data_IF_828579943485
#
_entry.id   IF_828579943485
#
_cell.length_a   1.000
_cell.length_b   1.000
_cell.length_c   1.000
_cell.angle_alpha   90.00
_cell.angle_beta   90.00
_cell.angle_gamma   90.00
#
_symmetry.space_group_name_H-M   'P 1'
#
loop_
_entity.id
_entity.type
_entity.pdbx_description
1 polymer ?
#
# COMPACT_ATOMS: atom_id res chain seq x y z
N UNK A 1 6.07 0.88 32.99
CA UNK A 1 6.42 1.99 31.96
C UNK A 1 4.65 2.13 31.34
N UNK A 2 4.17 3.21 31.07
CA UNK A 2 2.74 3.24 30.80
C UNK A 2 2.52 2.75 29.20
N UNK A 3 1.97 1.57 29.48
CA UNK A 3 1.44 1.34 27.76
C UNK A 3 -0.45 1.94 27.84
N UNK A 4 0.26 2.75 26.68
CA UNK A 4 -0.75 3.63 26.15
C UNK A 4 -1.14 5.29 27.00
N UNK A 5 0.39 5.62 26.91
CA UNK A 5 0.43 6.90 26.85
C UNK A 5 0.66 8.02 25.88
N UNK A 6 0.26 8.80 25.79
CA UNK A 6 0.25 10.19 24.39
C UNK A 6 0.34 11.14 24.58
N UNK A 7 0.68 11.67 23.21
CA UNK A 7 0.98 12.56 23.40
C UNK A 7 0.69 13.45 22.34
N UNK A 8 0.12 14.95 22.47
CA UNK A 8 -1.03 15.47 21.48
C UNK A 8 -0.36 16.85 21.40
N UNK A 9 -0.40 17.30 20.38
CA UNK A 9 -0.65 18.77 19.82
C UNK A 9 -1.09 19.48 19.26
N UNK A 10 -1.88 20.24 19.38
CA UNK A 10 -2.87 20.95 18.68
C UNK A 10 -4.02 21.73 19.47
N UNK A 11 -4.88 22.35 18.60
CA UNK A 11 -6.05 22.93 19.38
C UNK A 11 -6.86 22.19 19.68
N UNK A 12 -7.83 21.98 21.54
CA UNK A 12 -8.34 21.46 21.21
C UNK A 12 -9.70 22.07 22.33
N UNK A 13 -10.67 21.21 22.12
CA UNK A 13 -12.21 21.83 22.94
C UNK A 13 -12.85 20.66 23.51
N UNK A 14 -13.90 20.99 23.99
CA UNK A 14 -14.93 19.68 24.86
C UNK A 14 -15.12 18.49 23.46
N UNK A 15 -15.15 18.79 21.88
CA UNK A 15 -15.60 17.84 20.82
C UNK A 15 -13.95 17.22 19.95
N UNK A 16 -12.72 17.37 20.71
CA UNK A 16 -11.58 16.96 20.53
C UNK A 16 -11.18 18.19 19.82
N UNK A 17 -9.84 17.94 18.88
CA UNK A 17 -9.45 18.80 18.14
C UNK A 17 -9.95 19.60 17.61
N UNK A 18 -9.83 20.79 17.45
CA UNK A 18 -10.88 21.78 16.88
C UNK A 18 -9.60 22.81 16.17
N UNK A 19 -9.05 22.94 16.33
CA UNK A 19 -7.82 23.28 14.87
C UNK A 19 -6.62 23.29 15.57
N UNK A 20 -5.21 23.83 14.84
CA UNK A 20 -4.27 23.94 15.14
C UNK A 20 -3.39 25.14 15.84
N UNK A 21 -1.88 25.31 16.43
CA UNK A 21 -1.09 26.30 16.26
C UNK A 21 -0.31 26.40 15.28
N UNK A 22 0.26 27.85 15.00
CA UNK A 22 1.07 28.32 13.86
C UNK A 22 2.57 27.93 14.62
N UNK A 23 2.93 26.51 14.63
CA UNK A 23 3.99 26.55 15.27
C UNK A 23 5.25 25.42 14.12
N UNK A 24 6.18 25.96 14.15
CA UNK A 24 7.43 24.98 14.04
C UNK A 24 7.65 23.47 14.81
N UNK A 25 7.34 22.59 14.33
CA UNK A 25 7.48 21.24 15.26
C UNK A 25 8.53 20.35 14.66
N UNK A 26 9.67 19.89 15.49
CA UNK A 26 10.60 19.36 15.22
C UNK A 26 11.17 18.62 15.96
N UNK A 27 11.34 17.29 15.49
CA UNK A 27 11.68 15.76 16.26
C UNK A 27 13.46 16.02 16.10
N UNK A 28 14.28 15.42 17.37
CA UNK A 28 15.36 15.27 16.75
C UNK A 28 16.74 15.22 17.89
N UNK A 29 17.44 15.39 17.65
CA UNK A 29 18.43 15.95 19.00
C UNK A 29 18.13 17.38 19.29
N UNK A 30 17.41 17.28 20.76
CA UNK A 30 16.86 18.51 21.01
C UNK A 30 17.94 18.50 22.89
N UNK A 31 19.20 19.44 22.68
CA UNK A 31 19.66 19.95 23.75
C UNK A 31 18.28 20.03 25.15
N UNK A 32 18.25 19.39 26.13
CA UNK A 32 17.61 19.77 27.35
C UNK A 32 17.83 21.48 27.73
N UNK A 33 16.25 21.97 27.99
CA UNK A 33 16.65 23.27 28.47
C UNK A 33 16.97 23.12 29.90
N UNK A 34 18.42 23.43 30.64
CA UNK A 34 18.83 23.86 31.83
C UNK A 34 18.15 24.59 32.16
N UNK A 35 17.13 25.89 31.71
CA UNK A 35 16.99 27.03 32.50
C UNK A 35 15.45 27.04 33.80
N UNK A 36 15.40 27.23 34.31
CA UNK A 36 14.49 27.59 35.45
C UNK A 36 12.80 28.08 34.60
N UNK A 37 12.05 27.30 34.38
CA UNK A 37 11.10 27.80 33.61
C UNK A 37 10.19 28.44 34.81
N UNK A 38 9.26 29.59 34.81
CA UNK A 38 8.25 30.71 35.01
C UNK A 38 7.14 30.73 34.29
N UNK A 39 6.20 30.79 34.54
CA UNK A 39 5.17 31.23 33.61
C UNK A 39 5.05 33.11 33.49
N UNK A 40 5.92 33.51 34.29
CA UNK A 40 6.22 34.96 34.26
C UNK A 40 7.41 35.67 33.43
N UNK A 41 8.29 34.38 33.04
CA UNK A 41 9.32 34.98 32.80
C UNK A 41 9.35 35.05 30.98
N UNK A 42 9.48 36.15 30.24
CA UNK A 42 9.85 36.60 29.15
C UNK A 42 10.47 35.04 28.19
N UNK A 43 9.31 34.63 27.18
CA UNK A 43 9.90 33.45 26.12
C UNK A 43 11.11 34.39 25.32
N UNK A 44 11.86 33.87 24.93
CA UNK A 44 13.08 33.95 23.54
C UNK A 44 12.45 34.13 22.93
N UNK A 45 12.97 34.82 21.77
CA UNK A 45 12.40 35.16 20.13
C UNK A 45 11.97 34.51 19.88
N UNK A 46 13.38 33.21 19.69
CA UNK A 46 13.58 31.83 18.74
C UNK A 46 12.92 31.27 19.52
N UNK A 47 12.38 30.29 20.17
CA UNK A 47 11.06 29.81 21.03
C UNK A 47 9.84 29.93 20.62
N UNK A 48 9.38 31.79 20.44
CA UNK A 48 8.22 31.95 19.69
C UNK A 48 7.62 30.98 18.79
N UNK A 49 6.39 30.29 18.71
CA UNK A 49 5.65 29.49 17.66
C UNK A 49 6.50 28.20 17.30
N UNK A 50 7.32 27.64 18.75
CA UNK A 50 8.15 26.32 18.35
C UNK A 50 8.09 25.33 18.78
N UNK A 51 8.15 24.10 18.72
CA UNK A 51 7.81 22.97 19.48
C UNK A 51 9.13 21.95 19.64
N UNK A 52 9.79 21.65 19.85
CA UNK A 52 11.23 20.93 19.67
C UNK A 52 11.06 19.95 20.60
N UNK A 53 11.14 18.50 20.14
CA UNK A 53 10.91 17.26 20.73
C UNK A 53 12.08 16.53 21.05
N UNK A 54 12.76 15.72 22.35
CA UNK A 54 14.07 15.35 21.78
C UNK A 54 13.70 13.81 21.20
N UNK A 55 13.75 12.86 20.53
CA UNK A 55 13.44 12.24 20.04
C UNK A 55 14.03 10.95 20.50
N UNK A 56 15.24 10.86 21.43
CA UNK A 56 15.65 9.90 22.26
C UNK A 56 15.02 9.98 23.64
N UNK A 57 14.66 10.89 24.02
CA UNK A 57 13.70 10.73 25.46
C UNK A 57 12.12 10.36 25.14
N UNK A 58 12.10 10.44 23.68
CA UNK A 58 10.58 9.87 23.24
C UNK A 58 10.63 8.60 22.99
N UNK A 59 11.47 8.21 22.99
CA UNK A 59 11.75 6.66 22.66
C UNK A 59 11.86 5.55 24.00
N UNK A 60 12.88 6.53 25.19
CA UNK A 60 12.86 5.55 25.63
C UNK A 60 11.48 6.06 26.83
N UNK A 61 10.64 6.49 26.32
CA UNK A 61 9.07 6.95 26.82
C UNK A 61 8.51 5.68 26.42
N UNK A 62 8.48 5.31 25.14
CA UNK A 62 7.81 4.20 24.86
C UNK A 62 6.20 4.27 24.23
N UNK A 63 5.82 5.29 23.89
CA UNK A 63 4.63 6.35 23.74
C UNK A 63 3.49 5.49 22.87
N UNK A 64 2.14 4.88 23.63
CA UNK A 64 1.39 4.14 22.64
C UNK A 64 0.72 5.29 21.59
N UNK A 65 1.01 6.71 21.58
CA UNK A 65 0.93 7.75 20.47
C UNK A 65 1.38 8.59 20.71
N UNK A 66 1.63 9.50 19.65
CA UNK A 66 2.12 10.90 19.35
C UNK A 66 1.50 11.26 18.06
N UNK A 67 0.99 12.32 18.53
CA UNK A 67 -0.15 12.82 17.20
C UNK A 67 -0.12 14.55 17.61
N UNK A 68 1.08 14.87 16.40
CA UNK A 68 1.37 16.42 16.47
C UNK A 68 0.71 17.19 15.16
N UNK A 69 0.12 18.21 15.15
CA UNK A 69 -1.16 18.71 14.15
C UNK A 69 -0.38 20.19 14.60
N UNK A 70 -0.03 20.98 13.70
CA UNK A 70 0.52 22.22 13.59
C UNK A 70 0.20 23.12 11.92
N UNK A 71 -0.15 24.92 11.73
CA UNK A 71 -0.36 24.93 10.83
C UNK A 71 1.10 25.01 9.98
N UNK A 72 1.89 24.90 10.79
CA UNK A 72 3.56 25.06 10.27
C UNK A 72 3.90 23.66 9.76
N UNK A 73 5.48 23.51 9.63
CA UNK A 73 6.17 22.27 9.51
C UNK A 73 5.91 21.22 10.31
N UNK A 74 6.18 20.28 10.20
CA UNK A 74 6.68 19.08 11.09
C UNK A 74 7.83 18.40 10.39
N UNK A 75 8.71 18.39 11.12
CA UNK A 75 10.35 17.60 10.68
C UNK A 75 10.97 16.84 11.97
N UNK A 76 11.06 14.91 11.37
CA UNK A 76 11.61 14.60 12.31
C UNK A 76 13.04 14.45 11.64
N UNK A 77 13.99 14.44 12.41
CA UNK A 77 15.37 14.55 11.96
C UNK A 77 15.91 13.30 13.22
N UNK A 78 16.66 12.29 12.73
CA UNK A 78 16.91 11.15 13.28
C UNK A 78 15.89 10.04 14.15
N UNK A 79 16.23 9.56 15.17
CA UNK A 79 15.81 7.77 15.24
C UNK A 79 14.59 8.49 16.43
N UNK A 80 13.12 7.86 16.14
CA UNK A 80 12.34 7.85 16.81
C UNK A 80 11.26 6.92 17.15
N UNK A 81 10.96 6.00 18.40
CA UNK A 81 10.82 4.52 18.12
C UNK A 81 9.29 4.65 19.27
N UNK A 82 8.00 4.14 19.02
CA UNK A 82 7.19 4.53 19.74
C UNK A 82 6.74 2.75 20.19
N UNK A 83 5.47 2.87 21.39
CA UNK A 83 5.42 1.16 21.55
C UNK A 83 4.77 0.67 20.71
N UNK A 84 4.85 -1.00 20.37
CA UNK A 84 4.78 -2.15 19.74
C UNK A 84 3.21 -1.33 19.32
N UNK A 85 2.41 -1.90 18.35
CA UNK A 85 0.95 -1.72 17.66
C UNK A 85 0.96 0.40 17.78
N UNK A 86 1.54 0.93 19.05
CA UNK A 86 1.53 2.43 18.58
C UNK A 86 1.28 3.10 17.37
N UNK A 87 0.93 4.54 17.51
CA UNK A 87 0.53 5.27 16.37
C UNK A 87 1.28 6.63 16.28
N UNK A 88 1.93 6.75 15.17
CA UNK A 88 2.44 7.84 14.68
C UNK A 88 1.78 8.94 13.50
N UNK A 89 0.70 10.50 14.73
CA UNK A 89 0.22 10.97 13.54
C UNK A 89 0.96 12.37 13.37
N UNK A 90 1.45 12.81 11.67
CA UNK A 90 1.86 13.94 11.91
C UNK A 90 0.72 14.80 10.63
N UNK A 91 0.55 16.33 11.12
CA UNK A 91 -0.02 17.08 10.21
C UNK A 91 0.68 17.93 10.25
N UNK A 92 1.18 18.56 8.89
CA UNK A 92 1.35 20.29 8.87
C UNK A 92 1.46 20.71 8.04
N UNK A 93 1.21 21.81 7.09
CA UNK A 93 1.20 22.47 6.06
C UNK A 93 2.31 21.75 4.78
N UNK A 94 3.89 21.34 5.74
CA UNK A 94 4.74 21.07 5.62
C UNK A 94 4.89 19.45 6.26
N UNK A 95 5.72 18.42 5.75
CA UNK A 95 6.05 17.51 6.80
C UNK A 95 7.19 16.63 5.95
N UNK A 96 8.40 16.15 7.11
CA UNK A 96 9.38 16.04 6.77
C UNK A 96 9.55 15.09 7.31
N UNK A 97 10.16 13.68 7.46
CA UNK A 97 10.46 12.49 7.66
C UNK A 97 12.23 12.45 7.10
N UNK A 98 13.26 12.72 8.00
CA UNK A 98 14.68 12.47 7.34
C UNK A 98 15.45 11.25 7.89
N UNK A 99 14.74 11.02 9.48
CA UNK A 99 15.35 10.28 9.90
C UNK A 99 14.70 8.71 10.14
N UNK A 100 14.74 8.00 11.23
CA UNK A 100 14.35 6.43 11.32
C UNK A 100 12.70 6.76 12.29
N UNK A 101 11.95 6.09 11.77
CA UNK A 101 10.61 5.70 12.54
C UNK A 101 10.54 4.50 12.65
N UNK A 102 10.67 3.79 14.00
CA UNK A 102 10.09 2.48 14.50
C UNK A 102 8.98 2.71 15.03
N UNK A 103 8.27 1.49 14.52
CA UNK A 103 6.83 1.13 15.21
C UNK A 103 6.11 0.30 15.36
N UNK A 104 6.67 -0.89 15.82
CA UNK A 104 6.04 -2.54 15.54
C UNK A 104 4.97 -2.92 15.15
N UNK A 105 4.64 -3.40 13.78
CA UNK A 105 3.27 -3.48 13.49
C UNK A 105 2.31 -2.05 13.71
N UNK A 106 2.79 -0.93 14.19
CA UNK A 106 1.89 0.24 14.42
C UNK A 106 1.51 0.72 12.98
N UNK A 107 0.91 2.06 13.41
CA UNK A 107 0.94 3.25 12.44
C UNK A 107 1.52 4.26 12.13
N UNK A 108 1.99 5.00 10.97
CA UNK A 108 2.48 5.75 10.89
C UNK A 108 1.28 6.43 9.97
N UNK A 109 0.75 7.56 10.28
CA UNK A 109 -0.28 8.92 8.95
C UNK A 109 0.60 10.24 9.28
N UNK A 110 0.93 10.40 7.88
CA UNK A 110 1.42 11.71 7.56
C UNK A 110 0.90 12.60 6.92
N UNK A 111 0.17 13.80 6.84
CA UNK A 111 -0.66 14.53 6.46
C UNK A 111 -0.67 15.92 5.91
N UNK A 112 -1.18 16.70 5.33
CA UNK A 112 -1.58 18.29 5.27
C UNK A 112 -3.50 18.74 5.36
N UNK A 113 -3.72 17.52 5.69
CA UNK A 113 -5.27 17.40 5.48
C UNK A 113 -5.69 17.57 7.06
N UNK A 114 -6.59 17.83 7.59
CA UNK A 114 -7.25 18.52 9.21
C UNK A 114 -8.79 18.00 8.76
N UNK A 115 -9.02 16.92 9.61
CA UNK A 115 -10.49 16.88 10.24
C UNK A 115 -11.07 17.69 11.41
N UNK A 116 -11.79 18.42 10.70
CA UNK A 116 -12.28 19.48 11.89
C UNK A 116 -13.32 18.36 12.71
N UNK A 117 -14.15 19.07 13.69
CA UNK A 117 -14.80 18.07 15.11
C UNK A 117 -16.32 18.23 14.29
N UNK A 118 -16.59 18.40 13.33
CA UNK A 118 -18.19 17.94 12.06
C UNK A 118 -17.51 16.57 11.57
N UNK A 119 -16.34 16.48 11.15
CA UNK A 119 -15.87 15.20 10.06
C UNK A 119 -15.17 15.68 9.36
N UNK A 120 -15.76 17.10 8.90
CA UNK A 120 -14.98 17.71 7.79
C UNK A 120 -13.57 17.86 7.96
N UNK A 121 -13.12 17.59 6.12
CA UNK A 121 -11.76 17.54 6.00
C UNK A 121 -11.46 18.48 5.41
N UNK A 122 -10.09 19.21 5.79
CA UNK A 122 -9.90 20.41 5.51
C UNK A 122 -8.18 20.22 4.82
N UNK A 123 -7.22 21.41 4.33
CA UNK A 123 -6.18 21.38 4.31
C UNK A 123 -6.38 22.78 5.33
N UNK A 124 -4.65 22.07 6.12
CA UNK A 124 -3.97 22.85 7.32
C UNK A 124 -3.80 24.33 7.35
N UNK A 125 -3.62 24.80 5.90
CA UNK A 125 -3.35 25.73 5.17
C UNK A 125 -3.97 25.94 3.59
N UNK A 126 -4.70 26.27 3.33
CA UNK A 126 -5.23 26.61 2.19
C UNK A 126 -4.54 27.29 1.39
N UNK A 127 -4.01 28.24 1.25
CA UNK A 127 -3.23 28.96 0.89
C UNK A 127 -1.78 28.55 0.85
N UNK A 128 -1.72 27.30 0.75
CA UNK A 128 -0.39 26.54 1.03
C UNK A 128 -0.08 25.42 0.06
N UNK A 129 0.79 25.34 -0.75
CA UNK A 129 1.07 23.73 -1.19
C UNK A 129 1.42 22.51 -0.35
N UNK A 130 0.49 21.61 -0.02
CA UNK A 130 0.89 20.69 0.94
C UNK A 130 1.81 19.94 0.30
N UNK A 131 3.32 19.52 1.23
CA UNK A 131 4.41 18.96 0.90
C UNK A 131 5.02 17.58 1.85
N UNK A 132 4.56 16.34 1.67
CA UNK A 132 4.86 15.44 2.38
C UNK A 132 6.50 14.90 1.61
N UNK A 133 7.52 14.67 3.02
CA UNK A 133 8.92 14.53 1.95
C UNK A 133 9.09 13.51 3.10
N UNK A 134 9.56 11.95 2.35
CA UNK A 134 10.44 11.43 2.91
C UNK A 134 11.77 11.07 2.63
N UNK A 135 12.93 11.86 3.47
CA UNK A 135 13.74 12.33 3.17
C UNK A 135 14.77 10.99 2.94
N UNK A 136 15.83 11.20 1.87
CA UNK A 136 16.77 10.54 1.39
C UNK A 136 17.52 9.45 2.66
N UNK A 137 17.54 8.03 2.25
CA UNK A 137 18.04 7.19 3.23
C UNK A 137 16.94 7.02 4.61
N UNK A 138 15.85 7.97 4.61
CA UNK A 138 15.17 7.79 5.68
C UNK A 138 14.52 6.32 5.50
N UNK A 139 13.90 5.91 6.52
CA UNK A 139 13.12 4.37 7.14
C UNK A 139 12.11 4.80 7.75
N UNK A 140 10.97 4.14 7.49
CA UNK A 140 10.04 3.42 8.21
C UNK A 140 9.51 2.03 8.75
N UNK A 141 10.17 1.91 9.50
CA UNK A 141 10.01 0.62 10.10
C UNK A 141 8.94 0.23 11.01
N UNK A 142 8.39 -0.36 10.39
CA UNK A 142 6.72 -0.87 11.05
C UNK A 142 6.25 -2.52 11.04
N UNK A 143 7.67 -3.18 10.64
CA UNK A 143 7.65 -4.46 10.18
C UNK A 143 7.06 -5.69 12.05
N UNK A 144 6.23 -6.23 11.49
CA UNK A 144 6.16 -6.97 12.51
C UNK A 144 7.35 -7.74 13.50
N UNK A 145 7.19 -8.21 14.82
CA UNK A 145 7.51 -8.54 15.65
C UNK A 145 8.12 -9.97 15.46
N UNK A 146 9.14 -10.42 15.18
CA UNK A 146 9.67 -11.41 15.99
C UNK A 146 9.88 -11.89 17.40
N UNK A 147 9.35 -13.02 17.65
CA UNK A 147 9.35 -13.53 19.33
C UNK A 147 9.59 -15.27 19.50
N UNK A 148 10.07 -15.36 20.38
CA UNK A 148 10.41 -16.93 20.81
C UNK A 148 10.32 -16.93 22.19
N UNK A 149 8.98 -17.16 22.69
CA UNK A 149 8.42 -17.33 24.03
C UNK A 149 9.04 -18.74 24.49
N UNK A 150 9.25 -19.61 23.82
CA UNK A 150 10.12 -20.51 24.37
C UNK A 150 11.46 -20.40 25.30
N UNK A 151 12.44 -19.12 24.42
CA UNK A 151 13.52 -18.86 25.25
C UNK A 151 12.98 -17.21 25.94
N UNK A 152 12.72 -16.71 25.59
CA UNK A 152 12.57 -15.17 26.17
C UNK A 152 11.36 -15.79 27.55
N UNK A 153 10.72 -16.73 27.71
CA UNK A 153 9.70 -16.43 28.97
C UNK A 153 8.63 -16.02 28.30
N UNK A 154 7.78 -15.91 28.99
CA UNK A 154 6.14 -15.26 28.39
C UNK A 154 6.06 -14.17 28.52
N UNK A 155 6.95 -13.30 27.98
CA UNK A 155 7.12 -11.95 27.88
C UNK A 155 5.53 -10.87 27.73
N UNK A 156 4.69 -10.64 28.21
CA UNK A 156 3.82 -10.53 28.15
C UNK A 156 3.41 -9.52 27.05
N UNK A 157 2.19 -10.30 25.64
CA UNK A 157 1.84 -9.49 24.31
C UNK A 157 2.87 -9.72 23.11
N UNK A 158 4.59 -10.17 23.34
CA UNK A 158 4.81 -9.95 22.20
C UNK A 158 4.83 -10.82 20.83
N UNK A 159 3.69 -11.84 21.31
CA UNK A 159 3.36 -12.30 20.41
C UNK A 159 2.01 -12.38 19.60
N UNK A 160 1.65 -11.03 19.91
CA UNK A 160 0.18 -10.11 19.28
C UNK A 160 1.08 -9.11 18.22
N UNK A 161 1.95 -8.95 17.97
CA UNK A 161 2.29 -7.89 17.21
C UNK A 161 3.01 -8.66 15.62
N UNK A 162 3.17 -9.74 15.39
CA UNK A 162 3.63 -10.47 14.20
C UNK A 162 3.33 -9.87 12.81
N UNK A 163 2.15 -9.26 12.83
CA UNK A 163 1.40 -8.33 11.55
C UNK A 163 2.47 -7.39 11.33
N UNK A 164 2.63 -6.85 9.45
CA UNK A 164 3.55 -5.69 9.52
C UNK A 164 2.23 -4.42 10.26
N UNK A 165 2.79 -3.40 10.10
CA UNK A 165 2.05 -1.90 10.10
C UNK A 165 1.45 -1.28 8.76
N UNK A 166 0.87 -0.16 9.47
CA UNK A 166 0.43 0.01 8.05
C UNK A 166 0.95 1.84 8.19
N UNK A 167 1.24 2.42 6.56
CA UNK A 167 1.90 3.77 6.73
C UNK A 167 0.99 4.45 5.36
N UNK A 168 0.49 5.48 6.32
CA UNK A 168 -0.22 6.38 4.98
C UNK A 168 0.54 8.06 4.56
N UNK A 169 0.83 8.18 3.65
CA UNK A 169 1.18 9.51 3.70
C UNK A 169 0.47 9.57 2.61
N UNK A 170 -0.73 11.24 3.20
CA UNK A 170 -1.39 11.93 1.99
C UNK A 170 -1.47 13.64 2.09
N UNK A 171 -0.80 13.51 0.68
CA UNK A 171 -0.97 15.30 0.64
C UNK A 171 -2.03 15.49 -0.18
N UNK A 172 -2.62 16.86 0.04
CA UNK A 172 -3.41 17.64 -0.84
C UNK A 172 -2.56 18.18 -2.29
N UNK A 173 -1.44 17.98 -2.45
CA UNK A 173 -0.67 17.67 -3.69
C UNK A 173 0.79 17.00 -3.37
N UNK A 174 1.68 17.05 -2.94
CA UNK A 174 3.32 16.55 -3.00
C UNK A 174 3.29 15.53 -2.23
N UNK A 175 3.71 14.35 -2.73
CA UNK A 175 4.55 13.17 -1.78
C UNK A 175 5.41 13.02 -2.22
N UNK A 176 6.71 12.82 -1.80
CA UNK A 176 8.15 12.22 -2.23
C UNK A 176 9.03 11.63 -1.42
N UNK A 177 8.88 10.11 -1.78
CA UNK A 177 10.05 9.44 -1.67
C UNK A 177 11.39 9.78 -2.11
N UNK A 178 12.42 10.22 -1.30
CA UNK A 178 13.60 10.17 -1.79
C UNK A 178 14.53 9.16 -2.04
N UNK A 179 15.54 9.33 -3.02
CA UNK A 179 16.08 8.31 -2.96
C UNK A 179 16.78 7.13 -2.13
N UNK A 180 16.91 6.09 -1.99
CA UNK A 180 17.54 4.83 -1.09
C UNK A 180 16.05 5.01 0.07
N UNK A 181 15.23 6.34 0.36
CA UNK A 181 14.78 5.94 1.56
C UNK A 181 13.66 4.47 1.18
N UNK A 182 13.25 4.24 3.00
CA UNK A 182 13.00 2.54 2.56
C UNK A 182 11.39 2.91 3.39
N UNK A 183 10.01 1.97 3.31
CA UNK A 183 9.23 1.82 3.72
C UNK A 183 8.64 0.53 3.98
N UNK A 184 8.96 -0.67 5.14
CA UNK A 184 9.19 -1.39 5.29
C UNK A 184 7.60 -1.95 6.52
N UNK A 185 7.07 -2.88 5.67
CA UNK A 185 5.88 -3.29 6.88
C UNK A 185 5.34 -4.69 6.92
N UNK A 186 7.12 -5.65 6.67
CA UNK A 186 6.77 -6.73 6.64
C UNK A 186 6.07 -7.54 7.42
N UNK A 187 5.96 -8.79 7.15
CA UNK A 187 5.68 -9.98 8.65
C UNK A 187 6.51 -10.02 9.72
N UNK A 188 6.39 -10.28 10.82
CA UNK A 188 7.28 -10.92 12.03
C UNK A 188 6.88 -12.56 12.31
N UNK A 189 7.18 -12.81 13.07
CA UNK A 189 6.40 -13.90 13.23
C UNK A 189 6.40 -14.71 14.75
N UNK A 190 6.24 -15.52 15.54
CA UNK A 190 6.35 -16.32 16.39
C UNK A 190 6.73 -17.67 17.08
N UNK A 191 7.12 -18.08 17.95
CA UNK A 191 7.22 -19.34 18.44
C UNK A 191 7.08 -19.81 19.46
N UNK A 192 5.82 -20.54 19.85
CA UNK A 192 5.20 -20.84 21.25
C UNK A 192 6.31 -21.28 21.81
N UNK A 193 5.84 -21.76 23.46
CA UNK A 193 6.61 -23.12 24.14
C UNK A 193 6.26 -24.13 23.92
N UNK A 194 5.66 -24.46 23.08
CA UNK A 194 5.72 -25.73 22.83
C UNK A 194 6.54 -25.80 21.05
N UNK A 195 7.18 -24.51 21.07
CA UNK A 195 8.32 -25.05 19.47
C UNK A 195 7.08 -25.13 18.70
N UNK A 196 6.00 -24.36 17.90
CA UNK A 196 5.35 -24.10 16.83
C UNK A 196 5.74 -22.74 16.35
N UNK A 197 5.81 -22.48 15.47
CA UNK A 197 6.21 -21.68 14.86
C UNK A 197 5.12 -21.02 13.84
N UNK A 198 4.74 -19.50 13.89
CA UNK A 198 3.99 -19.17 13.09
C UNK A 198 4.28 -17.79 12.66
N UNK A 199 4.08 -16.83 11.33
CA UNK A 199 4.21 -16.33 10.67
C UNK A 199 3.33 -15.23 10.19
N UNK A 200 3.26 -13.58 10.68
CA UNK A 200 2.20 -12.93 10.16
C UNK A 200 1.62 -12.46 9.03
N UNK A 201 0.90 -11.93 8.76
CA UNK A 201 0.99 -10.85 7.30
C UNK A 201 1.36 -9.57 6.94
N UNK A 202 2.18 -9.29 6.10
CA UNK A 202 2.14 -8.10 5.72
C UNK A 202 1.57 -6.85 5.61
N UNK A 203 2.00 -5.90 5.81
CA UNK A 203 1.16 -4.28 6.29
C UNK A 203 0.47 -3.65 4.95
N UNK A 204 0.16 -2.65 5.01
CA UNK A 204 -0.55 -1.66 4.11
C UNK A 204 0.45 -0.26 3.96
N UNK A 205 0.61 0.16 2.60
CA UNK A 205 1.00 0.92 2.51
C UNK A 205 0.06 1.91 1.39
N UNK A 206 0.23 3.30 1.67
CA UNK A 206 -0.58 4.12 1.27
C UNK A 206 0.08 5.64 0.71
N UNK A 207 0.19 5.96 -0.39
CA UNK A 207 1.04 6.82 -0.51
C UNK A 207 0.46 8.18 -1.66
N UNK A 208 -0.63 8.54 -1.47
CA UNK A 208 -1.36 9.35 -1.89
C UNK A 208 -1.22 11.24 -2.33
N UNK A 209 -0.25 11.64 -3.72
CA UNK A 209 -0.38 12.64 -4.32
C UNK A 209 -2.07 13.23 -4.41
N UNK A 210 -1.92 14.50 -4.32
CA UNK A 210 -3.38 15.76 -5.13
C UNK A 210 -4.39 14.99 -4.43
N UNK A 211 -4.78 14.24 -3.18
CA UNK A 211 -5.76 13.80 -2.40
C UNK A 211 -6.92 14.24 -2.60
N UNK A 212 -7.81 13.03 -3.05
CA UNK A 212 -9.01 13.51 -3.62
C UNK A 212 -10.27 13.58 -2.43
N UNK A 213 -9.57 13.95 -1.12
CA UNK A 213 -10.51 14.54 0.14
C UNK A 213 -10.93 15.68 0.39
N UNK A 214 -10.26 16.69 -0.65
CA UNK A 214 -9.96 18.14 -0.90
C UNK A 214 -9.90 18.74 -2.15
N UNK A 215 -10.17 20.24 -2.40
CA UNK A 215 -10.19 20.44 -3.24
C UNK A 215 -8.68 20.68 -3.35
N UNK A 216 -8.29 20.74 -4.66
CA UNK A 216 -6.69 21.14 -4.97
C UNK A 216 -6.66 21.49 -6.37
N UNK A 217 -5.48 22.27 -6.97
CA UNK A 217 -5.27 22.52 -8.51
C UNK A 217 -5.40 21.10 -9.09
N UNK A 218 -5.01 20.10 -9.02
CA UNK A 218 -4.75 18.76 -9.27
C UNK A 218 -3.01 18.70 -9.92
N UNK A 219 -2.31 19.58 -9.47
CA UNK A 219 -1.00 19.90 -9.94
C UNK A 219 -0.10 18.53 -8.57
N UNK A 220 -0.62 18.17 -7.70
CA UNK A 220 0.02 17.19 -6.60
C UNK A 220 0.83 16.25 -7.57
N UNK A 221 1.98 16.30 -6.63
CA UNK A 221 2.95 15.03 -7.83
C UNK A 221 3.19 13.77 -6.66
N UNK A 222 3.13 12.48 -7.20
CA UNK A 222 3.96 11.50 -6.33
C UNK A 222 5.68 11.44 -7.08
N UNK A 223 6.31 11.08 -6.34
CA UNK A 223 7.95 10.94 -6.23
C UNK A 223 8.12 10.29 -5.67
N UNK A 224 8.58 8.93 -6.30
CA UNK A 224 8.96 7.64 -5.77
C UNK A 224 9.93 7.06 -5.57
N UNK A 225 11.06 7.16 -5.34
CA UNK A 225 12.69 6.81 -5.40
C UNK A 225 13.07 6.13 -4.43
N UNK A 226 12.02 6.03 -3.71
CA UNK A 226 12.46 4.92 -2.60
C UNK A 226 11.97 3.63 -2.27
N UNK A 227 12.48 2.84 -1.71
CA UNK A 227 11.75 0.86 -1.87
C UNK A 227 10.92 0.73 -0.93
N UNK A 228 9.92 0.11 -1.11
CA UNK A 228 8.79 -0.50 -0.49
C UNK A 228 8.28 -1.73 -0.12
N UNK A 229 8.53 -2.03 0.97
CA UNK A 229 8.24 -3.86 1.50
C UNK A 229 7.01 -4.41 2.23
N UNK A 230 6.34 -5.35 1.77
CA UNK A 230 5.13 -5.44 2.70
C UNK A 230 4.91 -7.30 2.58
N UNK A 231 6.46 -7.84 3.05
CA UNK A 231 6.18 -9.02 2.94
C UNK A 231 5.72 -10.05 3.82
N UNK A 232 4.97 -10.50 3.66
CA UNK A 232 4.05 -12.02 4.06
C UNK A 232 4.22 -13.28 4.85
N UNK A 233 4.24 -13.76 5.54
CA UNK A 233 3.79 -15.60 5.78
C UNK A 233 2.54 -16.60 5.59
N UNK A 234 1.34 -15.92 5.99
CA UNK A 234 0.05 -15.87 6.07
C UNK A 234 -0.79 -15.26 5.63
N UNK A 235 -0.18 -14.07 4.46
CA UNK A 235 -1.16 -13.10 3.93
C UNK A 235 -0.45 -11.48 3.43
N UNK A 236 -0.59 -10.58 2.67
CA UNK A 236 -0.14 -9.48 2.50
C UNK A 236 -1.37 -8.72 2.51
N UNK A 237 -0.60 -7.21 2.67
CA UNK A 237 -1.49 -6.14 2.52
C UNK A 237 -1.77 -5.34 0.96
N UNK A 238 -2.09 -4.40 0.92
CA UNK A 238 -2.34 -3.86 0.07
C UNK A 238 -1.29 -2.78 -0.15
N UNK A 239 -0.79 -2.08 -1.41
CA UNK A 239 0.14 -1.35 -2.38
C UNK A 239 -1.14 -0.47 -2.67
N UNK A 240 -1.13 1.00 -2.23
CA UNK A 240 -2.18 1.74 -2.92
C UNK A 240 -1.21 3.27 -3.35
N UNK A 241 -0.86 3.75 -4.49
CA UNK A 241 -0.66 4.67 -5.30
C UNK A 241 -1.35 5.68 -5.59
N UNK A 242 -1.26 7.58 -5.76
CA UNK A 242 -2.26 8.08 -5.74
C UNK A 242 -1.40 9.46 -6.48
N UNK A 243 -1.48 9.81 -7.47
CA UNK A 243 -1.18 11.33 -8.09
C UNK A 243 -1.68 11.80 -9.07
N UNK A 244 -1.76 12.93 -9.02
CA UNK A 244 -2.84 14.16 -9.77
C UNK A 244 -2.05 14.35 -11.19
N UNK A 245 -1.32 13.42 -11.29
CA UNK A 245 -0.40 13.38 -13.31
C UNK A 245 -0.90 12.06 -13.99
N UNK A 246 -0.66 12.04 -14.94
CA UNK A 246 -0.86 10.74 -15.64
C UNK A 246 0.59 9.76 -14.79
N UNK A 247 -0.02 8.14 -14.78
CA UNK A 247 1.27 7.47 -14.55
C UNK A 247 1.48 6.42 -15.87
N UNK A 248 3.00 6.25 -16.04
CA UNK A 248 3.04 5.03 -16.78
C UNK A 248 3.94 4.09 -16.19
N UNK A 249 3.72 2.68 -16.43
CA UNK A 249 4.19 1.13 -15.87
C UNK A 249 5.16 0.99 -17.32
N UNK A 250 6.44 1.11 -17.16
CA UNK A 250 7.63 0.73 -18.09
C UNK A 250 8.58 0.35 -17.63
N UNK A 251 9.43 -0.98 -18.81
CA UNK A 251 10.17 -1.72 -17.90
C UNK A 251 11.80 -0.43 -18.04
N UNK A 252 11.78 0.54 -18.65
CA UNK A 252 12.72 1.41 -18.46
C UNK A 252 11.85 3.00 -18.12
N UNK A 253 13.03 3.36 -17.79
CA UNK A 253 12.73 5.17 -17.17
C UNK A 253 12.67 6.19 -19.11
N UNK A 254 11.29 6.34 -19.18
CA UNK A 254 11.68 7.50 -20.11
C UNK A 254 12.15 8.62 -19.77
N UNK A 255 11.71 9.91 -21.10
CA UNK A 255 11.62 11.12 -20.46
C UNK A 255 10.34 11.70 -20.83
N UNK A 256 9.30 11.07 -19.92
CA UNK A 256 7.67 11.41 -19.66
C UNK A 256 7.64 12.51 -18.66
N UNK A 257 6.48 13.63 -18.83
CA UNK A 257 6.46 14.07 -17.33
C UNK A 257 5.14 13.31 -16.54
N UNK A 258 4.95 12.49 -16.87
CA UNK A 258 3.97 11.25 -16.15
C UNK A 258 5.08 10.63 -15.16
N UNK A 259 4.65 10.29 -13.92
CA UNK A 259 4.94 9.43 -12.90
C UNK A 259 5.68 7.81 -13.45
N UNK A 260 6.60 7.82 -13.57
CA UNK A 260 7.33 6.15 -14.12
C UNK A 260 7.43 5.06 -13.04
N UNK A 261 6.91 3.85 -13.53
CA UNK A 261 6.79 3.33 -12.04
C UNK A 261 7.35 1.79 -13.10
N UNK A 262 8.40 1.40 -12.40
CA UNK A 262 8.83 0.02 -12.65
C UNK A 262 8.07 -0.87 -12.29
N UNK A 263 7.75 -2.26 -13.45
CA UNK A 263 6.82 -3.49 -13.15
C UNK A 263 7.33 -4.20 -11.70
N UNK A 264 8.50 -3.94 -11.53
CA UNK A 264 9.41 -4.90 -10.35
C UNK A 264 8.81 -4.25 -9.03
N UNK A 265 7.95 -3.08 -9.07
CA UNK A 265 7.49 -2.67 -7.80
C UNK A 265 5.85 -3.86 -7.57
N UNK A 266 5.69 -3.87 -8.63
CA UNK A 266 4.41 -5.29 -8.54
C UNK A 266 4.61 -6.75 -7.76
N UNK A 267 5.94 -6.44 -7.19
CA UNK A 267 6.70 -7.66 -6.26
C UNK A 267 7.05 -7.38 -5.04
N UNK A 268 6.40 -6.35 -4.90
CA UNK A 268 7.17 -5.46 -3.52
C UNK A 268 6.47 -6.52 -2.35
N UNK A 269 5.72 -7.82 -2.47
CA UNK A 269 5.00 -8.74 -1.48
C UNK A 269 3.88 -8.28 -0.90
N UNK A 270 3.06 -7.59 -1.51
CA UNK A 270 1.27 -6.92 -1.47
C UNK A 270 0.43 -8.05 -2.34
N UNK A 271 -0.66 -8.15 -1.66
CA UNK A 271 -1.69 -9.27 -2.20
C UNK A 271 -2.42 -8.14 -3.24
N UNK A 272 -2.72 -7.03 -3.19
CA UNK A 272 -2.93 -5.97 -4.20
C UNK A 272 -2.48 -4.62 -4.43
N UNK A 273 -2.08 -4.28 -5.66
CA UNK A 273 -1.71 -3.06 -6.17
C UNK A 273 -2.73 -2.38 -6.82
N UNK A 274 -2.94 -0.72 -6.17
CA UNK A 274 -3.81 0.13 -6.55
C UNK A 274 -3.20 1.19 -7.15
N UNK A 275 -2.93 1.31 -7.90
CA UNK A 275 -2.31 2.52 -8.65
C UNK A 275 -3.31 3.39 -9.34
N UNK A 276 -3.23 4.83 -9.31
CA UNK A 276 -3.82 5.48 -9.67
C UNK A 276 -3.47 6.68 -9.94
N UNK A 277 -3.23 7.10 -11.48
CA UNK A 277 -3.40 8.35 -12.37
C UNK A 277 -4.41 9.49 -12.49
N UNK A 278 -4.45 10.27 -11.69
CA UNK A 278 -5.60 11.34 -11.96
C UNK A 278 -5.98 11.38 -13.32
N UNK A 279 -4.65 12.31 -14.28
CA UNK A 279 -5.05 11.97 -15.52
C UNK A 279 -4.30 11.42 -16.49
N UNK A 280 -4.26 10.20 -16.22
CA UNK A 280 -4.49 9.09 -16.92
C UNK A 280 -3.51 7.80 -16.67
N UNK A 281 -3.51 6.54 -17.18
CA UNK A 281 -2.24 5.26 -16.62
C UNK A 281 -2.44 4.51 -18.10
N UNK A 282 -0.90 4.51 -18.41
CA UNK A 282 -0.12 4.04 -19.25
C UNK A 282 0.44 2.76 -19.14
N UNK A 283 0.33 1.16 -19.98
CA UNK A 283 1.31 -0.08 -19.86
C UNK A 283 2.09 0.14 -20.86
N UNK A 284 3.31 0.77 -20.77
CA UNK A 284 3.70 1.27 -22.32
C UNK A 284 4.09 -0.19 -23.32
N UNK A 285 4.08 -0.24 -24.53
CA UNK A 285 4.28 -0.79 -25.52
C UNK A 285 5.51 -1.81 -25.37
N UNK A 286 5.14 -3.41 -25.58
CA UNK A 286 6.20 -4.36 -25.32
C UNK A 286 6.40 -4.24 -23.84
N UNK A 287 5.75 -3.27 -22.73
CA UNK A 287 6.32 -3.63 -21.52
C UNK A 287 5.93 -5.47 -20.47
N UNK A 288 6.25 -5.59 -20.14
CA UNK A 288 6.11 -7.20 -19.20
C UNK A 288 6.28 -6.90 -17.88
N UNK A 289 4.29 -7.08 -17.88
CA UNK A 289 4.13 -6.65 -15.90
C UNK A 289 3.79 -8.11 -15.67
N UNK A 290 4.15 -8.49 -14.64
CA UNK A 290 4.19 -9.93 -13.63
C UNK A 290 3.68 -9.67 -12.14
N UNK A 291 2.55 -9.13 -11.76
CA UNK A 291 2.24 -8.90 -10.42
C UNK A 291 2.29 -10.23 -9.85
N UNK A 292 2.93 -10.36 -8.63
CA UNK A 292 3.11 -11.55 -7.73
C UNK A 292 2.96 -11.04 -6.20
N UNK A 293 2.67 -11.80 -5.64
CA UNK A 293 3.03 -11.19 -3.53
C UNK A 293 4.12 -12.44 -3.72
N UNK A 294 5.35 -11.80 -3.62
CA UNK A 294 6.20 -12.51 -3.13
C UNK A 294 5.78 -12.36 -1.07
N UNK A 295 6.67 -13.67 -0.85
CA UNK A 295 6.63 -13.41 0.64
C UNK A 295 7.87 -13.81 1.29
N UNK A 296 7.24 -14.37 2.61
CA UNK A 296 8.28 -14.88 3.65
C UNK A 296 7.73 -16.92 4.27
N UNK A 297 8.61 -16.82 4.47
CA UNK A 297 8.32 -18.65 5.24
C UNK A 297 9.05 -18.51 6.43
N UNK A 298 8.77 -19.66 7.16
CA UNK A 298 9.64 -20.01 8.71
C UNK A 298 10.82 -20.91 7.97
N UNK A 299 11.57 -20.22 8.26
CA UNK A 299 13.05 -21.18 8.45
C UNK A 299 13.24 -22.38 8.59
N UNK A 300 14.30 -23.14 8.52
CA UNK A 300 14.43 -24.25 8.70
C UNK A 300 14.86 -24.50 10.48
N UNK A 301 15.62 -23.44 10.92
CA UNK A 301 16.02 -22.90 12.18
C UNK A 301 15.22 -21.71 12.94
N UNK A 302 14.05 -21.87 12.46
CA UNK A 302 13.05 -20.81 12.85
C UNK A 302 12.79 -20.94 14.63
N UNK A 303 12.55 -22.41 14.73
CA UNK A 303 12.54 -22.97 16.32
C UNK A 303 13.61 -21.99 16.74
N UNK A 304 14.89 -22.21 16.83
CA UNK A 304 15.50 -21.74 17.71
C UNK A 304 15.75 -20.11 17.43
N UNK A 305 15.16 -19.75 16.31
CA UNK A 305 15.97 -18.44 15.77
C UNK A 305 15.58 -17.14 17.10
N UNK A 306 16.37 -16.24 17.49
CA UNK A 306 16.45 -14.94 18.18
C UNK A 306 15.60 -13.83 17.69
N UNK A 307 16.38 -13.93 16.14
CA UNK A 307 15.82 -12.91 15.29
C UNK A 307 15.11 -12.87 14.04
N UNK A 308 14.20 -12.05 13.90
CA UNK A 308 13.36 -12.21 12.00
C UNK A 308 13.83 -12.67 11.27
N UNK A 309 15.32 -11.98 11.16
CA UNK A 309 16.49 -12.26 9.94
C UNK A 309 16.89 -13.94 10.30
N UNK A 310 16.83 -14.66 11.41
CA UNK A 310 16.97 -16.06 11.46
C UNK A 310 15.63 -17.07 11.50
N UNK A 311 14.83 -16.42 11.69
CA UNK A 311 13.68 -17.07 11.86
C UNK A 311 12.29 -16.98 10.62
N UNK A 312 12.74 -15.91 9.71
CA UNK A 312 12.10 -16.35 8.58
C UNK A 312 13.05 -16.13 7.45
N UNK A 313 12.45 -16.35 5.97
CA UNK A 313 13.34 -15.99 5.16
C UNK A 313 12.33 -15.73 3.77
N UNK A 314 13.17 -15.24 2.74
CA UNK A 314 12.23 -14.61 1.75
C UNK A 314 11.97 -15.76 1.19
N UNK A 315 11.04 -15.91 0.52
CA UNK A 315 10.60 -17.13 -0.11
C UNK A 315 9.16 -16.76 -1.59
N UNK A 316 9.43 -16.98 -2.63
CA UNK A 316 8.53 -16.97 -3.66
C UNK A 316 8.18 -18.58 -3.78
N UNK A 317 7.05 -18.61 -3.49
CA UNK A 317 6.57 -20.45 -3.44
C UNK A 317 6.53 -20.49 -4.84
N UNK A 318 6.91 -22.24 -5.50
CA UNK A 318 6.21 -22.35 -6.57
C UNK A 318 4.48 -22.33 -6.60
N UNK A 319 4.19 -22.00 -8.05
CA UNK A 319 2.41 -21.73 -8.04
C UNK A 319 2.09 -22.44 -7.72
N UNK A 320 2.68 -23.92 -7.81
CA UNK A 320 1.31 -25.16 -7.45
C UNK A 320 2.63 -26.13 -6.28
N UNK A 321 2.42 -26.40 -5.31
CA UNK A 321 2.97 -27.12 -4.26
C UNK A 321 2.16 -28.00 -3.85
N UNK A 322 2.82 -29.50 -4.20
CA UNK A 322 2.54 -31.07 -3.58
C UNK A 322 3.09 -31.44 -2.32
N UNK A 323 2.32 -31.72 -1.84
CA UNK A 323 2.51 -32.49 -0.12
C UNK A 323 2.53 -33.82 -0.52
N UNK A 324 3.29 -34.29 -0.25
CA UNK A 324 3.20 -36.13 -0.99
C UNK A 324 2.61 -36.64 0.71
N UNK A 325 2.57 -36.21 1.43
CA UNK A 325 2.62 -36.89 3.07
C UNK A 325 1.15 -36.24 3.20
N UNK A 326 0.58 -35.59 2.79
CA UNK A 326 -0.58 -35.18 2.89
C UNK A 326 -1.53 -35.55 1.74
N UNK A 327 -1.31 -35.82 0.76
CA UNK A 327 -1.67 -35.60 -0.31
C UNK A 327 -2.45 -34.55 -1.12
N UNK A 328 -1.86 -33.39 -0.44
CA UNK A 328 -2.32 -32.12 -0.81
C UNK A 328 -1.44 -31.16 -2.14
N UNK A 329 -2.85 -30.56 -2.55
CA UNK A 329 -1.71 -29.70 -3.49
C UNK A 329 -1.90 -27.91 -3.02
N UNK A 330 -0.93 -27.05 -3.01
CA UNK A 330 -1.29 -25.84 -2.65
C UNK A 330 -1.01 -24.72 -3.77
N UNK A 331 -1.82 -24.07 -4.00
CA UNK A 331 -1.82 -22.96 -5.14
C UNK A 331 -1.31 -21.78 -3.87
N UNK A 332 -0.26 -20.89 -4.47
CA UNK A 332 0.13 -19.83 -4.01
C UNK A 332 -0.86 -18.55 -4.12
N UNK A 333 -0.97 -17.81 -2.97
CA UNK A 333 -1.77 -16.80 -2.85
C UNK A 333 -2.18 -15.86 -3.86
N UNK A 334 -1.09 -15.07 -4.69
CA UNK A 334 -1.08 -14.44 -5.81
C UNK A 334 -1.40 -12.73 -4.81
N UNK A 335 -1.21 -11.80 -6.68
CA UNK A 335 -1.49 -10.78 -6.33
C UNK A 335 -2.73 -10.20 -7.26
N UNK A 336 -4.04 -8.69 -6.94
CA UNK A 336 -4.39 -8.51 -7.30
C UNK A 336 -4.26 -7.36 -8.19
N UNK A 337 -4.64 -6.84 -9.30
CA UNK A 337 -4.00 -5.78 -10.04
C UNK A 337 -5.39 -4.70 -10.33
N UNK A 338 -5.41 -3.53 -10.04
CA UNK A 338 -6.26 -2.28 -10.38
C UNK A 338 -5.12 -0.96 -11.01
N UNK A 339 -5.74 -1.07 -11.89
CA UNK A 339 -4.62 0.16 -12.51
C UNK A 339 -6.15 1.27 -13.08
N UNK A 340 -6.18 2.20 -12.10
CA UNK A 340 -6.98 3.54 -12.32
C UNK A 340 -6.30 5.01 -12.79
N UNK A 341 -7.29 5.77 -13.27
CA UNK A 341 -7.32 6.91 -13.59
C UNK A 341 -8.73 7.79 -13.36
N UNK A 342 -8.55 8.18 -12.08
CA UNK A 342 -9.86 9.01 -11.65
C UNK A 342 -9.29 10.01 -10.25
N UNK A 343 -10.27 10.87 -10.23
CA UNK A 343 -10.28 11.91 -9.21
C UNK A 343 -11.76 12.38 -8.98
N UNK A 344 -12.37 12.01 -8.05
CA UNK A 344 -13.42 12.79 -7.51
C UNK A 344 -14.63 12.43 -8.80
N UNK A 345 -15.17 11.41 -9.46
CA UNK A 345 -15.61 10.99 -10.30
C UNK A 345 -15.35 11.29 -12.28
N UNK A 346 -14.07 11.69 -12.15
CA UNK A 346 -13.61 12.48 -13.71
C UNK A 346 -12.27 11.68 -13.46
N UNK A 347 -11.71 11.84 -14.49
CA UNK A 347 -9.97 10.77 -15.17
C UNK A 347 -9.85 11.11 -16.40
N UNK A 348 -8.57 10.76 -16.29
CA UNK A 348 -7.95 10.37 -18.32
C UNK A 348 -8.13 9.15 -18.15
N UNK A 349 -7.13 9.07 -19.68
CA UNK A 349 -7.64 7.56 -20.41
C UNK A 349 -6.60 6.29 -19.49
N UNK A 350 -7.34 4.97 -19.27
CA UNK A 350 -6.37 3.96 -19.01
C UNK A 350 -6.02 3.06 -20.21
N UNK A 351 -4.73 2.50 -20.83
CA UNK A 351 -4.08 1.76 -22.00
C UNK A 351 -3.79 0.92 -21.62
N UNK A 352 -3.12 -0.34 -22.11
CA UNK A 352 -2.61 -1.29 -22.42
C UNK A 352 -1.94 -1.20 -23.79
N UNK A 353 -0.76 -0.99 -23.29
CA UNK A 353 0.07 -0.58 -25.10
C UNK A 353 0.06 -2.59 -26.06
N UNK A 354 0.74 -1.33 -27.20
CA UNK A 354 1.08 -2.67 -28.07
C UNK A 354 2.11 -3.49 -27.41
N UNK A 355 1.79 -5.20 -27.50
CA UNK A 355 2.70 -5.51 -27.06
C UNK A 355 2.69 -5.90 -25.65
N UNK A 356 2.41 -5.22 -24.86
CA UNK A 356 2.16 -5.17 -23.46
C UNK A 356 2.09 -6.72 -22.56
N UNK A 357 2.54 -7.22 -22.00
CA UNK A 357 1.82 -7.98 -21.20
C UNK A 357 1.51 -8.72 -19.86
N UNK A 358 0.06 -8.17 -19.43
CA UNK A 358 -0.31 -7.90 -17.60
C UNK A 358 -0.58 -9.44 -17.17
N UNK A 359 0.02 -9.79 -16.69
CA UNK A 359 -0.57 -11.08 -15.77
C UNK A 359 -0.25 -11.27 -14.56
N UNK A 360 -1.39 -12.21 -13.66
CA UNK A 360 -1.22 -12.28 -12.38
C UNK A 360 -1.68 -13.49 -12.29
N UNK A 361 -1.35 -14.09 -11.07
CA UNK A 361 -1.44 -15.84 -10.57
C UNK A 361 -3.13 -16.12 -10.60
N UNK A 362 -3.22 -17.39 -10.87
CA UNK A 362 -4.30 -18.01 -11.37
C UNK A 362 -5.66 -17.45 -9.96
N UNK A 363 -6.70 -17.18 -10.39
CA UNK A 363 -7.61 -16.91 -9.04
C UNK A 363 -7.37 -15.27 -9.04
N UNK A 364 -6.47 -14.30 -9.10
CA UNK A 364 -6.68 -13.26 -8.96
C UNK A 364 -7.48 -12.10 -10.12
N UNK A 365 -7.39 -10.90 -10.26
CA UNK A 365 -7.77 -10.14 -10.52
C UNK A 365 -7.38 -9.06 -11.36
N UNK A 366 -7.30 -8.31 -12.60
CA UNK A 366 -6.79 -7.33 -13.48
C UNK A 366 -8.09 -6.19 -13.68
N UNK A 367 -8.33 -5.16 -12.82
CA UNK A 367 -9.13 -4.29 -13.18
C UNK A 367 -8.94 -2.64 -13.96
N UNK A 368 -9.09 -2.26 -14.72
CA UNK A 368 -8.69 -1.16 -15.42
C UNK A 368 -9.86 -0.35 -15.17
N UNK A 369 -9.94 1.16 -14.19
CA UNK A 369 -10.97 1.67 -14.43
C UNK A 369 -10.42 3.51 -14.62
N UNK A 370 -11.11 3.67 -16.23
CA UNK A 370 -11.19 4.94 -16.78
C UNK A 370 -12.17 5.80 -16.28
N UNK A 371 -12.01 7.37 -15.75
CA UNK A 371 -12.76 8.40 -16.08
C UNK A 371 -12.66 8.36 -17.61
N UNK A 372 -11.34 8.28 -18.51
CA UNK A 372 -11.99 8.35 -20.00
C UNK A 372 -12.06 7.10 -20.49
N UNK A 373 -11.29 7.12 -21.95
CA UNK A 373 -11.37 6.13 -22.49
C UNK A 373 -10.63 4.63 -21.94
N UNK A 374 -11.14 3.83 -22.27
CA UNK A 374 -10.09 2.50 -21.89
C UNK A 374 -9.86 1.38 -22.87
N UNK A 375 -8.17 1.23 -23.35
CA UNK A 375 -7.67 0.37 -24.57
C UNK A 375 -6.97 -0.18 -24.35
N UNK A 376 -7.17 -1.32 -24.72
CA UNK A 376 -6.38 -2.59 -24.63
C UNK A 376 -5.71 -2.90 -25.83
N UNK A 377 -4.58 -2.77 -26.64
CA UNK A 377 -3.90 -3.44 -27.29
C UNK A 377 -3.19 -4.51 -27.35
N UNK A 378 -2.22 -4.90 -25.84
CA UNK A 378 -1.78 -6.35 -25.40
C UNK A 378 -2.90 -7.15 -24.86
N UNK A 379 -2.08 -7.49 -24.32
CA UNK A 379 -2.29 -9.04 -23.20
C UNK A 379 -3.17 -8.87 -21.85
N UNK A 380 -3.81 -8.61 -21.31
CA UNK A 380 -4.06 -9.12 -20.09
C UNK A 380 -4.36 -10.84 -19.87
N UNK A 381 -3.71 -11.48 -18.66
CA UNK A 381 -4.18 -12.93 -18.00
C UNK A 381 -4.01 -12.56 -17.02
N UNK A 382 -5.86 -13.34 -16.31
CA UNK A 382 -5.88 -13.33 -14.74
C UNK A 382 -6.73 -14.88 -15.22
N UNK A 383 -5.70 -15.60 -15.06
CA UNK A 383 -6.64 -17.35 -15.36
C UNK A 383 -7.34 -17.97 -13.60
N UNK A 384 -8.29 -18.40 -14.57
CA UNK A 384 -9.42 -18.43 -12.93
C UNK A 384 -9.64 -17.13 -11.81
N UNK A 385 -9.75 -16.69 -12.75
CA UNK A 385 -9.88 -14.83 -11.76
C UNK A 385 -10.82 -14.29 -12.93
N UNK A 386 -10.10 -13.35 -12.80
CA UNK A 386 -11.06 -11.91 -13.34
C UNK A 386 -10.39 -10.75 -14.36
N UNK A 387 -10.96 -10.56 -15.19
CA UNK A 387 -10.28 -9.17 -15.50
C UNK A 387 -11.74 -8.11 -16.37
N UNK A 388 -11.57 -6.93 -15.71
CA UNK A 388 -13.44 -6.18 -15.44
C UNK A 388 -12.28 -4.49 -16.19
N UNK A 389 -12.97 -4.53 -16.67
CA UNK A 389 -12.55 -3.09 -17.65
C UNK A 389 -14.52 -2.08 -17.27
N UNK A 390 -14.26 -0.78 -16.65
CA UNK A 390 -14.98 -0.34 -15.85
C UNK A 390 -14.59 1.44 -15.67
N UNK A 391 -16.03 1.50 -16.06
CA UNK A 391 -15.65 3.45 -16.18
C UNK A 391 -16.11 3.62 -14.64
N UNK A 392 -15.69 5.43 -14.69
CA UNK A 392 -15.80 5.90 -12.74
C UNK A 392 -17.38 6.86 -13.38
N UNK A 393 -18.12 6.43 -12.58
CA UNK A 393 -19.16 6.47 -12.38
C UNK A 393 -20.05 7.38 -11.07
N UNK A 394 -21.10 8.41 -10.90
CA UNK A 394 -20.89 8.84 -9.32
C UNK A 394 -21.96 7.93 -9.02
N UNK A 395 -22.31 7.46 -7.79
CA UNK A 395 -22.51 6.61 -7.12
C UNK A 395 -24.24 6.68 -7.44
N UNK A 396 -24.99 7.84 -7.17
CA UNK A 396 -26.52 8.54 -8.05
C UNK A 396 -26.16 8.75 -9.33
N UNK A 397 -25.41 8.73 -10.44
CA UNK A 397 -25.83 8.31 -11.56
C UNK A 397 -26.87 7.31 -12.27
N UNK A 398 -27.94 7.61 -12.28
CA UNK A 398 -28.90 6.55 -12.84
C UNK A 398 -28.07 6.49 -14.53
N UNK A 399 -28.10 4.98 -15.16
CA UNK A 399 -28.24 4.83 -16.54
C UNK A 399 -28.56 5.66 -17.37
N UNK A 400 -28.28 6.70 -17.72
CA UNK A 400 -28.42 8.01 -18.79
C UNK A 400 -28.67 7.03 -20.02
N UNK A 401 -29.94 7.62 -20.87
CA UNK A 401 -30.49 7.00 -21.87
C UNK A 401 -29.26 7.64 -23.12
N UNK A 402 -28.57 8.45 -23.14
CA UNK A 402 -27.56 8.85 -23.99
C UNK A 402 -26.10 8.45 -22.97
N UNK A 403 -26.03 7.40 -24.36
CA UNK A 403 -24.49 6.35 -23.88
C UNK A 403 -23.37 7.15 -23.40
N UNK A 404 -22.40 6.14 -22.27
CA UNK A 404 -21.67 7.17 -21.87
C UNK A 404 -20.18 7.43 -22.97
N UNK A 405 -19.76 8.92 -23.09
CA UNK A 405 -18.72 9.27 -24.38
C UNK A 405 -17.44 8.25 -23.51
N UNK A 406 -17.24 7.78 -22.97
CA UNK A 406 -16.21 6.79 -22.49
C UNK A 406 -16.54 5.77 -23.78
N UNK A 407 -15.34 5.14 -24.18
CA UNK A 407 -14.95 4.56 -25.19
C UNK A 407 -14.16 3.35 -24.91
N UNK A 408 -14.68 1.95 -25.12
CA UNK A 408 -13.79 0.65 -24.91
C UNK A 408 -13.26 -0.13 -26.17
N UNK A 409 -12.07 0.28 -26.05
CA UNK A 409 -11.31 -0.43 -27.62
C UNK A 409 -10.54 -1.53 -26.96
N UNK A 410 -10.68 -2.87 -27.83
CA UNK A 410 -10.01 -3.72 -28.03
C UNK A 410 -9.15 -3.30 -29.03
N UNK A 411 -7.56 -3.86 -29.26
CA UNK A 411 -6.85 -3.36 -30.49
C UNK A 411 -6.40 -4.90 -31.24
N UNK A 412 -6.39 -4.77 -32.42
CA UNK A 412 -6.49 -6.32 -32.96
C UNK A 412 -6.04 -7.53 -32.52
N UNK A 413 -5.23 -7.28 -31.98
CA UNK A 413 -3.95 -8.06 -31.52
C UNK A 413 -4.34 -8.74 -29.76
N UNK A 414 -5.13 -7.32 -29.31
CA UNK A 414 -5.75 -7.71 -28.01
C UNK A 414 -6.17 -9.00 -27.39
N UNK A 415 -5.87 -9.81 -26.38
CA UNK A 415 -5.77 -10.64 -25.57
C UNK A 415 -6.89 -10.82 -24.04
N UNK A 416 -7.76 -10.95 -23.81
CA UNK A 416 -8.04 -10.85 -22.28
C UNK A 416 -8.25 -12.80 -22.21
N UNK A 417 -7.20 -13.23 -21.51
CA UNK A 417 -7.58 -14.50 -21.14
C UNK A 417 -7.62 -14.71 -19.74
N UNK A 418 -9.29 -14.54 -19.51
CA UNK A 418 -9.66 -15.04 -18.19
C UNK A 418 -9.93 -16.88 -18.02
N UNK A 419 -9.27 -17.50 -18.87
CA UNK A 419 -9.79 -19.09 -19.06
C UNK A 419 -9.21 -19.74 -17.71
N UNK A 420 -9.92 -20.47 -17.19
CA UNK A 420 -9.53 -21.95 -16.44
C UNK A 420 -8.76 -22.25 -15.78
N UNK A 421 -8.01 -22.31 -14.78
CA UNK A 421 -6.67 -23.03 -14.39
C UNK A 421 -6.95 -24.08 -13.78
N UNK A 422 -6.20 -25.35 -14.20
CA UNK A 422 -6.51 -26.61 -13.84
C UNK A 422 -5.27 -27.21 -13.80
N UNK A 423 -4.60 -27.72 -12.23
CA UNK A 423 -3.21 -28.25 -12.20
C UNK A 423 -3.51 -30.19 -11.93
N UNK A 424 -2.99 -30.59 -12.54
CA UNK A 424 -3.08 -32.50 -12.06
C UNK A 424 -1.80 -33.42 -11.88
N UNK A 425 -1.67 -33.25 -10.32
CA UNK A 425 -0.65 -34.14 -9.82
C UNK A 425 -0.84 -35.21 -9.50
N UNK A 426 0.09 -35.93 -10.22
CA UNK A 426 0.03 -38.01 -10.54
C UNK A 426 0.88 -38.44 -9.33
N UNK A 427 0.85 -38.71 -8.37
CA UNK A 427 1.87 -39.24 -7.50
C UNK A 427 1.52 -41.01 -6.82
N UNK A 428 2.20 -42.01 -6.96
CA UNK A 428 2.30 -43.20 -7.04
C UNK A 428 2.59 -43.83 -5.28
N UNK A 429 1.67 -44.39 -4.66
CA UNK A 429 1.72 -45.01 -3.55
C UNK A 429 1.70 -46.75 -3.51
N UNK A 430 2.88 -47.16 -2.81
CA UNK A 430 2.84 -48.78 -2.79
C UNK A 430 1.09 -49.04 -3.12
N UNK A 431 0.27 -48.69 -2.60
CA UNK A 431 -1.20 -49.17 -2.91
C UNK A 431 -1.52 -48.77 -4.10
N UNK A 432 -0.93 -48.20 -5.01
CA UNK A 432 -1.83 -48.14 -6.29
C UNK A 432 -1.66 -46.39 -6.84
N UNK A 433 -2.05 -45.48 -7.61
CA UNK A 433 -1.91 -44.18 -8.17
C UNK A 433 -3.00 -43.69 -8.02
N UNK A 434 -3.07 -42.38 -7.03
CA UNK A 434 -4.15 -41.38 -6.67
C UNK A 434 -4.21 -40.24 -7.69
N UNK A 435 -4.72 -39.60 -8.28
CA UNK A 435 -4.82 -38.29 -8.74
C UNK A 435 -5.42 -37.20 -8.06
N UNK A 436 -5.38 -35.64 -7.84
CA UNK A 436 -6.09 -34.73 -7.49
C UNK A 436 -5.67 -33.31 -8.44
N UNK A 437 -6.61 -33.08 -8.65
CA UNK A 437 -7.26 -31.61 -8.94
C UNK A 437 -7.33 -30.90 -8.38
N UNK A 438 -6.41 -29.51 -8.86
CA UNK A 438 -6.94 -28.02 -8.26
C UNK A 438 -7.39 -27.22 -9.71
N UNK A 439 -8.56 -26.92 -9.34
CA UNK A 439 -9.71 -26.17 -10.58
C UNK A 439 -9.79 -24.83 -9.51
N UNK A 440 -9.19 -23.51 -10.72
CA UNK A 440 -9.75 -22.42 -10.47
C UNK A 440 -11.12 -22.07 -11.82
N UNK A 441 -12.11 -21.87 -11.25
CA UNK A 441 -13.02 -21.00 -12.15
C UNK A 441 -13.22 -20.20 -12.47
N UNK A 442 -13.51 -19.19 -13.49
CA UNK A 442 -13.08 -18.00 -14.23
C UNK A 442 -14.74 -17.27 -14.33
N UNK A 443 -14.34 -16.16 -14.32
CA UNK A 443 -15.49 -14.83 -14.65
C UNK A 443 -15.03 -13.77 -15.37
N UNK A 444 -15.61 -13.44 -16.76
CA UNK A 444 -15.17 -12.27 -17.75
C UNK A 444 -16.21 -11.67 -17.51
N UNK A 445 -16.37 -10.64 -17.32
CA UNK A 445 -17.26 -9.40 -17.64
C UNK A 445 -16.90 -8.20 -17.83
N UNK A 446 -17.16 -7.69 -19.04
CA UNK A 446 -17.25 -5.93 -19.41
C UNK A 446 -18.68 -5.68 -19.11
N UNK A 447 -18.89 -4.40 -19.03
CA UNK A 447 -20.23 -3.58 -18.94
C UNK A 447 -21.32 -4.10 -19.34
N UNK A 448 -22.83 -4.81 -19.21
CA UNK A 448 -23.88 -5.15 -19.89
C UNK A 448 -24.45 -3.97 -20.89
N UNK A 449 -23.84 -4.51 -22.07
CA UNK A 449 -24.62 -3.84 -23.04
C UNK A 449 -25.91 -3.85 -23.62
N UNK A 450 -27.12 -3.41 -23.30
CA UNK A 450 -28.39 -3.58 -22.93
C UNK A 450 -29.10 -2.91 -24.73
N UNK A 451 -27.62 -2.90 -25.82
CA UNK A 451 -28.52 -2.52 -26.84
C UNK A 451 -28.57 -3.53 -27.91
N UNK A 452 -29.89 -3.40 -28.71
CA UNK A 452 -29.99 -4.94 -29.64
C UNK A 452 -28.65 -4.86 -30.74
N UNK A 453 -28.56 -6.44 -31.03
CA UNK A 453 -27.21 -6.27 -31.74
C UNK A 453 -27.33 -6.03 -33.32
N UNK A 454 -27.03 -5.46 -33.68
CA UNK A 454 -26.75 -5.70 -35.45
C UNK A 454 -26.66 -7.06 -35.97
N UNK A 455 -28.01 -7.47 -37.18
CA UNK A 455 -27.93 -8.35 -37.23
C UNK A 455 -27.17 -9.43 -38.02
N UNK A 456 -25.91 -9.20 -38.01
CA UNK A 456 -24.44 -9.76 -38.72
C UNK A 456 -23.52 -10.53 -37.77
N UNK A 457 -23.85 -11.25 -37.15
CA UNK A 457 -22.50 -11.91 -36.04
C UNK A 457 -23.03 -13.13 -36.23
N UNK A 458 -22.34 -14.50 -36.68
CA UNK A 458 -22.22 -15.68 -36.40
C UNK A 458 -21.73 -16.32 -35.59
N UNK A 459 -22.42 -16.79 -34.84
CA UNK A 459 -21.88 -17.32 -33.60
C UNK A 459 -21.22 -18.98 -33.81
N UNK A 460 -20.07 -18.17 -33.07
CA UNK A 460 -19.30 -19.87 -32.79
C UNK A 460 -19.30 -20.60 -32.07
N UNK A 461 -19.20 -21.70 -31.88
CA UNK A 461 -19.71 -23.27 -31.66
C UNK A 461 -19.48 -23.22 -30.22
N UNK A 462 -20.46 -23.92 -29.08
CA UNK A 462 -20.30 -24.56 -27.79
C UNK A 462 -19.06 -25.74 -27.75
N UNK A 463 -17.99 -25.46 -27.85
CA UNK A 463 -17.65 -26.54 -27.21
C UNK A 463 -17.77 -27.33 -25.78
N UNK A 464 -17.98 -28.87 -25.71
CA UNK A 464 -18.76 -29.77 -24.68
C UNK A 464 -17.41 -30.30 -24.15
N UNK A 465 -17.20 -30.21 -23.03
CA UNK A 465 -16.16 -30.83 -22.01
C UNK A 465 -16.35 -31.78 -21.85
N UNK A 466 -15.11 -32.99 -22.35
CA UNK A 466 -15.10 -34.47 -22.24
C UNK A 466 -14.02 -33.87 -20.92
#
# INVERSE_FOLDING_TARGET
MARGAQLWLGRFDALGRSSVFDSQVRIGSVAADGGAWTLQAPLLAERRNTVWLDGSTLSAQRWGRLDLATRGEVLLQGALSLADGGTLALTGSRVGIEGQVRIVGGTVTASNLLTDSTGSVGMVTPALRGALTLGAGAVLELSGRWSNTGREGAADGAAAWIHGGRVTLESSHDVTLAADSQIRVDAGGNVDVKGKAKGGKGGDISLLADSSQVSSDGSGRLRLDGRLSGLGVTGAGTLQLGTGGGVVLADTRGNDARVWLSPTLLRSGFARYDINGHAGLDVADGTQVEVLAAGLRLSDGARTAVTAGEGLEYWMAPLYTAYPVTGRVAQRGGASLLLRSQRNALGGDVRIGQGAAVSVDPGQSITLRGGGNITVEGRLTARGGSILLDDVRAARDTYAASGSTTQYRLGSNAVLDASGDSNLWRWMHRAGARARCVRVAASASAARWTGKPPTTWKTARRMRSW
#
